data_IF_334858341047
#
_entry.id   IF_334858341047
#
_cell.length_a   1.000
_cell.length_b   1.000
_cell.length_c   1.000
_cell.angle_alpha   90.00
_cell.angle_beta   90.00
_cell.angle_gamma   90.00
#
_symmetry.space_group_name_H-M   'P 1'
#
loop_
_entity.id
_entity.type
_entity.pdbx_description
1 polymer ?
#
# COMPACT_ATOMS: atom_id res chain seq x y z
N UNK A 1 8.23 -21.83 -20.88
CA UNK A 1 8.43 -19.78 -20.59
C UNK A 1 7.19 -18.82 -20.78
N UNK A 2 6.37 -19.23 -21.11
CA UNK A 2 5.02 -18.43 -20.31
C UNK A 2 3.67 -18.85 -19.50
N UNK A 3 4.05 -20.10 -19.20
CA UNK A 3 2.77 -20.66 -18.55
C UNK A 3 3.37 -20.49 -17.08
N UNK A 4 4.57 -20.62 -16.41
CA UNK A 4 5.38 -20.55 -15.17
C UNK A 4 4.87 -19.09 -15.23
N UNK A 5 5.33 -17.71 -15.66
CA UNK A 5 5.21 -16.29 -15.71
C UNK A 5 3.50 -16.53 -15.08
N UNK A 6 2.92 -16.72 -16.35
CA UNK A 6 0.91 -16.80 -16.00
C UNK A 6 0.87 -16.88 -14.41
N UNK A 7 1.22 -18.47 -13.87
CA UNK A 7 0.86 -19.05 -12.72
C UNK A 7 1.47 -17.87 -11.80
N UNK A 8 2.65 -17.40 -12.01
CA UNK A 8 3.30 -16.51 -11.13
C UNK A 8 2.77 -15.17 -10.66
N UNK A 9 1.88 -14.69 -11.71
CA UNK A 9 1.46 -13.49 -11.81
C UNK A 9 -0.24 -13.95 -11.27
N UNK A 10 -0.54 -14.89 -11.60
CA UNK A 10 -1.52 -15.15 -10.98
C UNK A 10 -1.98 -15.71 -9.31
N UNK A 11 -0.89 -16.59 -9.31
CA UNK A 11 -0.55 -16.55 -7.68
C UNK A 11 -0.08 -15.79 -6.28
N UNK A 12 0.93 -14.78 -7.03
CA UNK A 12 1.12 -14.01 -6.21
C UNK A 12 0.23 -12.59 -6.42
N UNK A 13 -0.13 -12.35 -7.57
CA UNK A 13 -0.62 -11.04 -7.64
C UNK A 13 -2.26 -11.06 -7.41
N UNK A 14 -2.94 -12.05 -7.96
CA UNK A 14 -4.32 -12.42 -7.07
C UNK A 14 -4.28 -12.77 -5.71
N UNK A 15 -3.08 -13.87 -5.47
CA UNK A 15 -3.43 -13.80 -3.71
C UNK A 15 -2.93 -12.51 -3.01
N UNK A 16 -2.13 -11.83 -3.78
CA UNK A 16 -1.94 -10.51 -2.87
C UNK A 16 -3.28 -9.31 -2.71
N UNK A 17 -4.03 -9.55 -4.09
CA UNK A 17 -5.65 -8.73 -3.92
C UNK A 17 -6.96 -9.86 -3.41
N UNK A 18 -6.63 -10.72 -3.34
CA UNK A 18 -7.72 -11.83 -1.84
C UNK A 18 -7.10 -11.79 -1.19
N UNK A 19 -6.15 -11.69 -0.51
CA UNK A 19 -6.05 -12.58 0.78
C UNK A 19 -5.04 -11.11 1.82
N UNK A 20 -4.36 -10.12 0.94
CA UNK A 20 -3.63 -8.90 1.73
C UNK A 20 -4.26 -7.70 2.08
N UNK A 21 -5.15 -7.34 2.15
CA UNK A 21 -6.04 -6.49 2.54
C UNK A 21 -6.68 -5.57 1.86
N UNK A 22 -7.19 -5.97 0.40
CA UNK A 22 -7.84 -5.87 -0.81
C UNK A 22 -9.53 -6.00 -1.10
N UNK A 23 -9.68 -7.22 -0.15
CA UNK A 23 -11.07 -7.71 -0.24
C UNK A 23 -11.93 -7.70 -1.03
N UNK A 24 -10.98 -8.32 -2.07
CA UNK A 24 -11.78 -9.18 -3.46
C UNK A 24 -13.05 -9.61 -3.33
N UNK A 25 -13.68 -10.48 -2.31
CA UNK A 25 -14.54 -11.52 -1.90
C UNK A 25 -15.76 -10.91 -1.29
N UNK A 26 -15.44 -9.75 -0.87
CA UNK A 26 -16.16 -9.30 -0.15
C UNK A 26 -17.31 -8.58 -1.15
N UNK A 27 -18.04 -9.04 -1.67
CA UNK A 27 -19.29 -8.33 -2.77
C UNK A 27 -20.16 -7.37 -1.28
N UNK A 28 -19.62 -5.73 -1.47
CA UNK A 28 -19.86 -5.09 -0.89
C UNK A 28 -21.78 -4.34 -1.27
N UNK A 29 -22.26 -5.34 -2.05
CA UNK A 29 -23.73 -5.09 -2.72
C UNK A 29 -24.41 -5.61 -2.60
N UNK A 30 -25.09 -4.91 -0.87
CA UNK A 30 -26.84 -5.25 -0.86
C UNK A 30 -27.05 -3.88 -2.22
N UNK A 31 -27.22 -5.17 -3.48
CA UNK A 31 -28.35 -4.07 -4.94
C UNK A 31 -27.91 -3.21 -5.91
N UNK A 32 -26.56 -2.89 -5.57
CA UNK A 32 -26.23 -1.64 -6.52
C UNK A 32 -25.24 -2.76 -7.62
N UNK A 33 -25.18 -2.93 -8.73
CA UNK A 33 -24.21 -3.41 -10.04
C UNK A 33 -23.05 -2.77 -10.33
N UNK A 34 -22.75 -2.14 -9.88
CA UNK A 34 -21.80 -0.89 -10.39
C UNK A 34 -20.42 -0.70 -8.62
N UNK A 35 -21.26 -0.54 -7.61
CA UNK A 35 -20.62 -0.60 -6.82
C UNK A 35 -19.41 -1.14 -6.70
N UNK A 36 -19.60 -2.38 -6.56
CA UNK A 36 -18.40 -3.62 -6.14
C UNK A 36 -17.28 -3.30 -6.96
N UNK A 37 -17.76 -3.32 -8.54
CA UNK A 37 -16.94 -2.88 -9.86
C UNK A 37 -15.91 -1.63 -9.08
N UNK A 38 -16.60 -0.55 -8.95
CA UNK A 38 -15.80 0.54 -8.84
C UNK A 38 -14.79 0.57 -7.38
N UNK A 39 -15.02 -0.20 -6.01
CA UNK A 39 -14.43 -0.45 -5.17
C UNK A 39 -13.30 -1.68 -6.03
N UNK A 40 -13.50 -2.50 -6.70
CA UNK A 40 -12.00 -3.21 -7.19
C UNK A 40 -11.20 -2.63 -7.80
N UNK A 41 -11.84 -1.35 -8.87
CA UNK A 41 -11.07 -0.58 -10.08
C UNK A 41 -10.26 0.21 -8.68
N UNK A 42 -10.76 0.83 -7.78
CA UNK A 42 -10.04 1.72 -6.75
C UNK A 42 -8.87 0.73 -6.11
N UNK A 43 -9.16 -0.25 -5.30
CA UNK A 43 -8.36 -1.60 -4.81
C UNK A 43 -6.77 -1.54 -5.96
N UNK A 44 -7.35 -1.65 -7.53
CA UNK A 44 -6.34 -2.21 -8.49
C UNK A 44 -5.64 -0.96 -8.51
N UNK A 45 -6.03 0.64 -8.73
CA UNK A 45 -5.58 1.62 -8.77
C UNK A 45 -4.23 1.85 -7.41
N UNK A 46 -4.86 1.99 -6.26
CA UNK A 46 -4.23 1.67 -5.38
C UNK A 46 -2.94 0.79 -4.96
N UNK A 47 -3.24 -0.11 -5.52
CA UNK A 47 -1.83 -1.01 -5.51
C UNK A 47 -1.06 -1.23 -6.94
N UNK A 48 -1.86 -0.26 -7.87
CA UNK A 48 -0.73 0.02 -9.15
C UNK A 48 0.30 1.37 -8.65
N UNK A 49 -0.61 2.87 -7.92
CA UNK A 49 0.12 3.39 -7.26
C UNK A 49 0.78 3.27 -6.01
N UNK A 50 1.00 2.26 -5.08
CA UNK A 50 1.75 1.38 -4.21
C UNK A 50 2.98 1.03 -4.79
N UNK A 51 3.03 0.45 -5.50
CA UNK A 51 4.00 -0.26 -6.84
C UNK A 51 4.95 0.55 -7.21
N UNK A 52 4.38 1.62 -8.07
CA UNK A 52 4.89 2.43 -8.80
C UNK A 52 6.00 3.44 -7.61
N UNK A 53 5.38 3.69 -6.53
CA UNK A 53 5.96 4.79 -5.45
C UNK A 53 6.94 3.87 -4.76
N UNK A 54 7.01 2.38 -4.74
CA UNK A 54 7.60 1.53 -3.94
C UNK A 54 9.09 1.14 -4.64
N UNK A 55 9.13 1.07 -6.02
CA UNK A 55 9.98 1.11 -6.96
C UNK A 55 10.39 2.64 -7.44
N UNK A 56 9.72 3.91 -7.52
CA UNK A 56 10.46 5.19 -8.41
C UNK A 56 10.46 6.15 -7.05
N UNK A 57 9.99 5.88 -5.87
CA UNK A 57 10.96 7.16 -4.59
C UNK A 57 11.24 6.46 -3.63
N UNK A 58 13.30 6.55 -3.73
CA UNK A 58 13.98 6.62 -3.01
C UNK A 58 14.07 7.00 -1.91
N UNK A 59 13.34 8.06 -1.30
CA UNK A 59 12.95 8.44 0.48
C UNK A 59 12.71 7.22 0.86
N UNK A 60 11.08 7.12 0.21
CA UNK A 60 10.24 5.76 0.44
C UNK A 60 10.69 4.33 0.77
N UNK A 61 11.95 4.15 0.04
CA UNK A 61 12.56 2.93 0.13
C UNK A 61 13.46 2.77 1.27
N UNK A 62 13.90 3.77 1.73
CA UNK A 62 14.49 4.20 3.01
C UNK A 62 14.54 3.92 3.95
N UNK A 63 12.93 4.39 3.89
CA UNK A 63 11.82 4.52 5.33
C UNK A 63 11.49 3.07 5.50
N UNK A 64 11.16 1.87 4.44
CA UNK A 64 11.00 0.79 4.78
C UNK A 64 12.45 -0.05 4.69
N UNK A 65 13.28 0.11 4.60
CA UNK A 65 14.56 -0.43 4.98
C UNK A 65 14.67 -0.06 6.72
N UNK A 66 14.21 0.93 7.05
CA UNK A 66 14.26 1.07 8.66
C UNK A 66 13.12 0.37 9.48
N UNK A 67 12.44 0.11 8.87
CA UNK A 67 11.17 -0.41 9.66
C UNK A 67 10.05 -1.60 8.75
N UNK A 68 9.30 -2.56 9.86
CA UNK A 68 8.48 -3.11 8.45
C UNK A 68 7.07 -2.10 7.99
N UNK A 69 6.46 -2.40 6.78
CA UNK A 69 5.68 -1.91 6.00
C UNK A 69 4.84 -1.13 7.06
N UNK A 70 4.30 -2.16 7.95
CA UNK A 70 3.26 -1.31 8.85
C UNK A 70 3.30 -0.56 9.38
N UNK A 71 4.58 -0.29 9.98
CA UNK A 71 5.35 0.41 10.98
C UNK A 71 5.31 1.89 10.35
N UNK A 72 5.50 1.87 8.95
CA UNK A 72 6.00 2.87 8.46
C UNK A 72 4.44 3.50 8.10
N UNK A 73 3.59 2.91 7.16
CA UNK A 73 2.32 3.18 7.06
C UNK A 73 1.41 3.79 8.25
N UNK A 74 1.84 3.32 9.50
CA UNK A 74 1.24 3.57 10.79
C UNK A 74 1.88 5.27 11.30
N UNK A 75 2.79 5.18 11.03
CA UNK A 75 3.67 6.61 11.36
C UNK A 75 3.22 7.59 10.43
N UNK A 76 3.42 7.58 8.77
CA UNK A 76 2.82 8.49 8.18
C UNK A 76 1.55 8.80 8.02
N UNK A 77 0.52 7.56 8.77
CA UNK A 77 -0.94 8.19 8.50
C UNK A 77 -1.03 8.85 10.38
N UNK A 78 -0.30 9.21 10.80
CA UNK A 78 -0.46 9.06 12.06
C UNK A 78 0.29 11.04 11.76
N UNK A 79 1.20 10.77 11.09
CA UNK A 79 1.70 12.25 11.14
C UNK A 79 1.01 13.03 9.99
N UNK A 80 0.36 12.50 9.04
CA UNK A 80 -0.69 13.27 8.23
C UNK A 80 -1.93 13.66 8.82
N UNK A 81 -2.57 12.70 10.03
CA UNK A 81 -3.38 12.98 10.53
C UNK A 81 -3.47 14.16 12.31
N UNK A 82 -2.23 14.26 12.22
CA UNK A 82 -2.02 15.38 13.77
C UNK A 82 -1.31 16.37 13.15
N UNK A 83 -0.95 16.56 11.82
CA UNK A 83 0.55 17.61 11.49
C UNK A 83 -0.31 17.76 10.13
N UNK A 84 -0.30 19.03 9.80
CA UNK A 84 -0.19 19.88 8.24
C UNK A 84 1.14 19.83 7.29
N UNK A 85 1.47 18.46 6.48
CA UNK A 85 2.11 17.96 5.74
C UNK A 85 2.59 19.14 4.84
N UNK A 86 3.60 19.62 4.35
CA UNK A 86 3.84 20.44 3.13
C UNK A 86 3.86 19.57 2.07
N UNK A 87 4.14 18.31 1.80
CA UNK A 87 4.27 17.35 0.95
C UNK A 87 4.69 16.18 0.96
N UNK A 88 4.43 15.35 0.35
CA UNK A 88 5.09 13.76 -0.01
C UNK A 88 6.28 13.71 0.74
N UNK A 89 7.19 14.30 0.82
CA UNK A 89 8.52 14.47 0.74
C UNK A 89 8.94 14.93 1.79
N UNK A 90 8.39 15.92 2.77
CA UNK A 90 8.69 16.48 3.91
C UNK A 90 8.20 15.44 5.11
N UNK A 91 6.84 15.14 4.62
CA UNK A 91 6.63 13.63 5.56
C UNK A 91 7.47 12.59 5.50
N UNK A 92 8.19 11.94 4.15
CA UNK A 92 9.20 11.04 4.57
C UNK A 92 10.44 11.34 5.43
N UNK A 93 10.70 12.36 4.81
CA UNK A 93 11.90 13.04 5.60
C UNK A 93 11.55 12.94 7.26
N UNK A 94 10.45 13.85 7.77
CA UNK A 94 10.36 13.75 8.75
C UNK A 94 10.13 12.57 9.68
N UNK A 95 9.61 11.39 8.84
CA UNK A 95 9.60 9.77 9.47
C UNK A 95 10.77 9.47 9.61
N UNK A 96 11.77 9.87 8.59
CA UNK A 96 13.59 9.19 8.34
C UNK A 96 13.91 9.99 9.79
N UNK A 97 13.72 11.00 10.17
CA UNK A 97 14.66 12.30 11.38
C UNK A 97 13.74 11.50 12.24
N UNK A 98 12.70 11.22 13.00
CA UNK A 98 11.75 11.03 14.13
C UNK A 98 11.61 9.82 14.16
N UNK A 99 12.26 8.48 13.33
CA UNK A 99 11.83 6.77 13.60
C UNK A 99 13.12 6.36 14.41
N UNK A 100 12.18 5.67 15.58
CA UNK A 100 13.03 5.22 16.43
C UNK A 100 12.44 3.73 16.41
N UNK A 101 13.14 2.84 17.05
CA UNK A 101 12.34 1.28 16.81
C UNK A 101 12.08 1.02 18.08
N UNK A 102 10.61 0.48 17.86
CA UNK A 102 9.80 -0.04 19.05
C UNK A 102 10.17 -0.55 20.25
N UNK A 103 10.31 -0.27 21.95
CA UNK A 103 11.30 -1.16 22.66
C UNK A 103 10.74 -2.91 22.26
N UNK A 104 11.75 -3.72 22.99
CA UNK A 104 11.59 -4.94 22.97
C UNK A 104 9.80 -4.87 23.90
#
# INVERSE_FOLDING_TARGET
>A
GIGRARWKIENEGFNVHKNQGYELEHNFGHGQKTLAMVFYWLNLLAFVAHTILAMGDPLLQQCRMKAPRRDVWESLRMGIAWTLVASWSALLRAYLALWKPRPP
#
